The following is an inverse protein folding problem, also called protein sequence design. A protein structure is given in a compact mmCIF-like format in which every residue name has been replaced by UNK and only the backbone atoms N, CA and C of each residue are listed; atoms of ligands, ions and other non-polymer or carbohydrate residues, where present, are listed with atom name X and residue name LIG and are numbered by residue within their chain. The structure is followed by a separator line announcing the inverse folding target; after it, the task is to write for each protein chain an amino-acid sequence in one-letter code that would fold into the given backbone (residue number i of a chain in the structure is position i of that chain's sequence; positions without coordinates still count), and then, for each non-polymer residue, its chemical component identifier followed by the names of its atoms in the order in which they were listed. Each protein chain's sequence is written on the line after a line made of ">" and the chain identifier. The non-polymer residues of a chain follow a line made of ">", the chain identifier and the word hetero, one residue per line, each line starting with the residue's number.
data_IF_737483909931
#
_entry.id   IF_737483909931
#
_cell.length_a   1.000
_cell.length_b   1.000
_cell.length_c   1.000
_cell.angle_alpha   90.00
_cell.angle_beta   90.00
_cell.angle_gamma   90.00
#
_symmetry.space_group_name_H-M   'P 1'
#
loop_
_entity.id
_entity.type
_entity.pdbx_description
1 polymer ?
#
# COMPACT_ATOMS: atom_id res chain seq x y z
N UNK A 1 -25.83 30.70 -14.34
CA UNK A 1 -25.71 30.26 -13.36
C UNK A 1 -26.92 29.56 -12.40
N UNK A 2 -26.58 27.95 -12.70
CA UNK A 2 -27.81 26.85 -12.18
C UNK A 2 -27.27 26.72 -10.38
N UNK A 3 -28.91 27.01 -9.95
CA UNK A 3 -29.46 26.58 -8.48
C UNK A 3 -28.31 25.64 -7.75
N UNK A 4 -27.62 25.77 -6.73
CA UNK A 4 -27.24 24.86 -5.92
C UNK A 4 -28.22 24.35 -4.66
N UNK A 5 -29.00 23.44 -5.34
CA UNK A 5 -30.15 23.24 -3.92
C UNK A 5 -29.36 21.86 -3.91
N UNK A 6 -29.24 22.27 -1.89
CA UNK A 6 -28.83 21.65 -1.18
C UNK A 6 -28.96 19.79 -1.19
N UNK A 7 -27.66 19.56 -1.31
CA UNK A 7 -27.43 17.83 -1.16
C UNK A 7 -27.47 17.85 -0.15
N UNK A 8 -28.69 17.05 0.63
CA UNK A 8 -28.68 16.67 2.37
C UNK A 8 -27.69 15.39 2.37
N UNK A 9 -26.44 15.32 2.44
CA UNK A 9 -25.33 14.58 2.70
C UNK A 9 -25.08 14.00 3.89
N UNK A 10 -26.04 14.51 4.75
CA UNK A 10 -26.41 14.22 6.38
C UNK A 10 -26.75 13.02 7.28
N UNK A 11 -27.34 11.74 5.94
CA UNK A 11 -27.81 10.76 6.28
C UNK A 11 -27.47 9.58 5.25
N UNK A 12 -27.02 7.98 5.63
CA UNK A 12 -26.53 7.15 4.57
C UNK A 12 -28.10 7.10 3.80
N UNK A 13 -28.54 6.98 2.60
CA UNK A 13 -29.24 6.87 1.69
C UNK A 13 -29.98 5.76 1.87
N UNK A 14 -31.31 5.49 1.46
CA UNK A 14 -32.44 4.37 1.32
C UNK A 14 -31.72 3.30 0.49
N UNK A 15 -30.38 3.30 -0.04
CA UNK A 15 -29.63 2.79 -1.32
C UNK A 15 -28.82 1.58 0.33
N UNK A 16 -28.26 2.35 0.96
CA UNK A 16 -27.58 1.84 1.88
C UNK A 16 -28.16 1.10 3.01
N UNK A 17 -29.30 1.32 3.24
CA UNK A 17 -30.30 0.26 4.07
C UNK A 17 -30.48 -1.08 3.13
N UNK A 18 -31.16 -0.36 2.06
CA UNK A 18 -31.06 -1.54 0.98
C UNK A 18 -29.87 -2.48 0.69
N UNK A 19 -28.64 -2.19 0.82
CA UNK A 19 -27.49 -2.89 0.66
C UNK A 19 -27.39 -3.74 1.49
N UNK A 20 -27.65 -3.19 2.52
CA UNK A 20 -27.38 -4.18 4.34
C UNK A 20 -28.55 -5.32 4.13
N UNK A 21 -29.68 -4.75 3.54
CA UNK A 21 -30.95 -5.99 3.57
C UNK A 21 -30.38 -6.97 2.59
N UNK A 22 -29.86 -6.50 1.53
CA UNK A 22 -29.39 -7.66 0.41
C UNK A 22 -27.94 -8.36 1.25
N UNK A 23 -27.24 -7.93 1.42
CA UNK A 23 -25.75 -8.68 2.76
C UNK A 23 -26.27 -9.37 3.19
N UNK A 24 -27.71 -9.57 3.76
CA UNK A 24 -27.84 -10.73 5.56
C UNK A 24 -28.56 -11.39 4.21
N UNK A 25 -29.61 -11.00 3.42
CA UNK A 25 -30.14 -12.77 2.56
C UNK A 25 -28.88 -13.02 1.13
N UNK A 26 -27.87 -12.37 1.26
CA UNK A 26 -26.54 -13.32 0.41
C UNK A 26 -26.33 -13.74 1.36
N UNK A 27 -25.45 -14.95 0.69
CA UNK A 27 -25.08 -15.91 1.26
C UNK A 27 -23.45 -16.29 0.14
N UNK A 28 -22.49 -16.83 1.46
CA UNK A 28 -21.67 -17.43 0.62
C UNK A 28 -21.40 -18.40 -0.48
N UNK A 29 -21.19 -18.10 -1.31
CA UNK A 29 -21.13 -19.26 -2.23
C UNK A 29 -20.24 -18.97 -3.48
N UNK A 30 -18.96 -20.83 -3.19
CA UNK A 30 -18.37 -20.90 -4.40
C UNK A 30 -18.98 -21.15 -5.68
N UNK A 31 -18.74 -19.81 -7.07
CA UNK A 31 -19.07 -19.44 -7.61
C UNK A 31 -17.96 -19.24 -8.39
N UNK A 32 -18.04 -19.53 -10.10
CA UNK A 32 -16.68 -19.11 -11.39
C UNK A 32 -16.63 -17.27 -10.79
N UNK A 33 -17.86 -16.63 -11.18
CA UNK A 33 -17.83 -15.47 -10.89
C UNK A 33 -17.53 -14.66 -9.79
N UNK A 34 -16.95 -15.47 -8.68
CA UNK A 34 -16.01 -14.60 -7.68
C UNK A 34 -14.68 -14.77 -7.89
N UNK A 35 -14.53 -15.96 -9.13
CA UNK A 35 -13.09 -16.04 -9.40
C UNK A 35 -12.40 -14.72 -10.49
N UNK A 36 -11.68 -13.95 -10.00
CA UNK A 36 -10.88 -12.94 -11.22
C UNK A 36 -9.71 -13.06 -11.56
N UNK A 37 -9.50 -13.25 -12.71
CA UNK A 37 -7.98 -13.10 -13.71
C UNK A 37 -7.46 -12.06 -13.56
N UNK A 38 -6.20 -11.87 -13.62
CA UNK A 38 -5.75 -10.71 -14.23
C UNK A 38 -3.95 -10.52 -14.26
N UNK A 39 -3.35 -11.06 -14.94
CA UNK A 39 -1.94 -11.22 -15.55
C UNK A 39 -1.16 -11.73 -15.17
N UNK A 40 -2.16 -12.81 -14.71
CA UNK A 40 -0.90 -14.22 -13.47
C UNK A 40 -1.52 -13.94 -12.27
N UNK A 41 -2.24 -13.64 -12.01
CA UNK A 41 -2.62 -13.04 -10.32
C UNK A 41 -4.76 -13.41 -10.14
N UNK A 42 -4.77 -14.61 -9.65
CA UNK A 42 -5.94 -14.89 -9.20
C UNK A 42 -6.28 -14.21 -8.05
N UNK A 43 -7.33 -13.72 -8.02
CA UNK A 43 -8.29 -13.06 -6.88
C UNK A 43 -9.87 -13.76 -6.68
N UNK A 44 -9.54 -14.59 -5.81
CA UNK A 44 -10.56 -15.86 -5.23
C UNK A 44 -11.22 -14.78 -3.92
N UNK A 45 -12.69 -14.48 -4.10
CA UNK A 45 -13.88 -14.57 -3.26
C UNK A 45 -14.90 -15.01 -3.15
N UNK A 46 -14.56 -16.47 -3.24
CA UNK A 46 -15.70 -17.69 -2.86
C UNK A 46 -15.94 -17.34 -1.73
N UNK A 47 -14.97 -17.69 -0.46
CA UNK A 47 -15.13 -17.24 1.05
C UNK A 47 -15.61 -15.83 1.58
N UNK A 48 -16.05 -14.96 0.96
CA UNK A 48 -16.93 -13.63 1.24
C UNK A 48 -18.10 -14.25 1.08
N UNK A 49 -19.16 -13.13 1.96
CA UNK A 49 -20.40 -12.97 1.18
C UNK A 49 -20.59 -12.25 -0.11
N UNK A 50 -21.50 -12.69 -0.90
CA UNK A 50 -21.52 -12.48 -2.30
C UNK A 50 -23.11 -12.25 -2.44
N UNK A 51 -23.27 -11.39 -3.48
CA UNK A 51 -24.35 -11.73 -4.65
C UNK A 51 -24.27 -10.74 -6.02
N UNK A 52 -25.04 -10.94 -7.24
CA UNK A 52 -24.30 -10.08 -7.99
C UNK A 52 -25.66 -8.47 -7.68
N UNK A 53 -26.72 -8.90 -6.91
CA UNK A 53 -27.54 -8.14 -6.10
C UNK A 53 -26.54 -7.20 -5.37
N UNK A 54 -25.60 -7.59 -4.75
CA UNK A 54 -25.09 -7.06 -3.76
C UNK A 54 -23.91 -5.61 -4.39
N UNK A 55 -23.61 -6.19 -5.65
CA UNK A 55 -22.62 -5.41 -6.20
C UNK A 55 -23.56 -4.44 -6.99
N UNK A 56 -24.21 -4.72 -7.92
CA UNK A 56 -24.86 -3.63 -8.24
C UNK A 56 -25.67 -2.76 -7.32
N UNK A 57 -25.88 -2.87 -6.23
CA UNK A 57 -26.28 -2.29 -4.92
C UNK A 57 -25.19 -1.21 -4.42
N UNK A 58 -23.64 -1.43 -4.74
CA UNK A 58 -22.47 -1.17 -4.29
C UNK A 58 -22.43 -0.18 -5.46
N UNK A 59 -22.52 -0.57 -6.62
CA UNK A 59 -22.21 0.64 -7.50
C UNK A 59 -23.14 1.74 -7.47
N UNK A 60 -24.86 1.42 -7.27
CA UNK A 60 -25.76 2.50 -6.89
C UNK A 60 -25.11 3.50 -5.76
N UNK A 61 -24.62 3.13 -4.75
CA UNK A 61 -24.11 3.62 -3.33
C UNK A 61 -22.59 4.61 -3.94
N UNK A 62 -22.05 3.91 -5.08
CA UNK A 62 -20.76 4.95 -5.91
C UNK A 62 -20.81 5.85 -6.67
N UNK A 63 -22.40 5.63 -7.65
CA UNK A 63 -22.65 6.82 -8.23
C UNK A 63 -23.43 7.93 -7.33
N UNK A 64 -23.77 7.19 -6.26
CA UNK A 64 -24.36 8.90 -5.29
C UNK A 64 -22.94 9.83 -4.46
N UNK A 65 -22.19 9.05 -4.75
CA UNK A 65 -20.78 9.70 -4.40
C UNK A 65 -19.99 9.81 -5.59
N UNK A 66 -21.11 10.05 -6.93
CA UNK A 66 -20.37 10.97 -7.70
C UNK A 66 -18.86 10.23 -8.36
N UNK A 67 -18.93 8.94 -8.28
CA UNK A 67 -17.74 7.83 -8.27
C UNK A 67 -17.14 8.34 -9.75
N UNK A 68 -17.54 8.21 -10.78
CA UNK A 68 -17.24 8.50 -12.45
C UNK A 68 -16.89 9.64 -12.49
N UNK A 69 -17.19 10.77 -12.08
CA UNK A 69 -17.03 12.13 -11.95
C UNK A 69 -15.40 12.07 -11.35
N UNK A 70 -15.55 11.39 -10.07
CA UNK A 70 -14.14 11.32 -8.97
C UNK A 70 -12.97 10.70 -9.80
N UNK A 71 -13.62 9.48 -10.27
CA UNK A 71 -12.41 8.49 -10.67
C UNK A 71 -11.84 9.04 -11.73
N UNK A 72 -12.38 10.37 -12.96
CA UNK A 72 -11.84 11.43 -13.82
C UNK A 72 -11.30 12.00 -13.53
N UNK A 73 -11.29 12.68 -12.26
CA UNK A 73 -10.40 13.53 -11.78
C UNK A 73 -9.06 13.14 -11.07
N UNK A 74 -9.34 11.43 -10.69
CA UNK A 74 -8.23 11.46 -10.34
C UNK A 74 -7.29 10.57 -11.36
N UNK A 75 -7.55 10.33 -12.09
CA UNK A 75 -6.82 9.89 -13.78
C UNK A 75 -6.17 11.01 -14.93
N UNK A 76 -7.58 11.61 -15.06
CA UNK A 76 -6.69 13.37 -15.61
C UNK A 76 -5.90 14.63 -14.95
N UNK A 77 -6.21 14.25 -13.42
CA UNK A 77 -5.41 15.16 -12.43
C UNK A 77 -5.68 16.82 -12.75
N UNK A 78 -6.76 17.49 -13.15
CA UNK A 78 -6.45 18.68 -13.72
C UNK A 78 -6.39 19.33 -12.21
N UNK A 79 -5.78 20.93 -12.76
CA UNK A 79 -5.04 22.06 -11.88
C UNK A 79 -6.01 22.23 -10.73
N UNK A 80 -7.47 22.12 -11.21
CA UNK A 80 -8.59 22.12 -10.06
C UNK A 80 -9.03 21.07 -9.06
N UNK A 81 -8.85 21.75 -7.70
CA UNK A 81 -9.27 21.08 -6.42
C UNK A 81 -10.68 20.49 -6.58
N UNK A 82 -10.91 19.22 -6.57
CA UNK A 82 -12.14 18.83 -6.44
C UNK A 82 -12.10 18.74 -4.71
N UNK A 83 -13.51 19.09 -4.44
CA UNK A 83 -14.02 19.49 -2.79
C UNK A 83 -12.51 19.39 -2.00
N UNK A 84 -11.85 20.66 -2.57
CA UNK A 84 -11.05 20.74 -1.76
C UNK A 84 -9.54 19.73 -1.24
N UNK A 85 -10.12 18.71 -2.37
CA UNK A 85 -8.65 18.02 -2.44
C UNK A 85 -7.87 18.34 -3.59
N UNK A 86 -6.48 18.58 -3.21
CA UNK A 86 -5.18 18.13 -4.17
C UNK A 86 -4.83 17.48 -4.99
N UNK A 87 -4.66 16.94 -6.56
CA UNK A 87 -4.52 15.79 -7.05
C UNK A 87 -2.91 14.99 -6.43
N UNK A 88 -3.95 14.07 -6.23
CA UNK A 88 -1.97 13.42 -6.00
C UNK A 88 -1.07 12.54 -6.26
N UNK A 89 -1.55 13.43 -7.89
CA UNK A 89 0.12 13.30 -8.93
C UNK A 89 0.64 11.98 -9.36
N UNK A 90 0.48 10.77 -8.44
CA UNK A 90 1.07 9.49 -8.62
C UNK A 90 0.83 8.55 -9.66
N UNK A 91 -0.32 8.55 -10.45
CA UNK A 91 -0.08 7.52 -11.68
C UNK A 91 0.35 8.36 -12.78
N UNK A 92 0.51 9.49 -13.05
CA UNK A 92 1.86 10.23 -13.61
C UNK A 92 2.64 9.66 -13.94
N UNK A 93 3.65 8.83 -12.75
CA UNK A 93 4.67 8.56 -12.87
C UNK A 93 4.59 6.64 -13.66
N UNK A 94 3.89 6.30 -13.62
CA UNK A 94 3.65 5.22 -14.02
C UNK A 94 2.48 5.25 -15.42
N UNK A 95 2.30 5.97 -16.08
CA UNK A 95 1.59 6.43 -17.32
C UNK A 95 2.75 5.36 -18.33
N UNK A 96 2.09 4.59 -19.10
CA UNK A 96 2.97 4.15 -19.97
C UNK A 96 3.42 4.32 -21.06
N UNK A 97 3.36 5.77 -21.40
CA UNK A 97 3.93 6.39 -22.21
C UNK A 97 4.77 7.54 -21.82
N UNK A 98 5.11 7.80 -21.19
CA UNK A 98 6.26 8.34 -20.73
C UNK A 98 7.06 7.55 -19.36
N UNK A 99 6.52 7.14 -18.70
CA UNK A 99 6.91 6.20 -17.39
C UNK A 99 8.84 5.51 -17.88
N UNK A 100 8.75 4.67 -18.80
CA UNK A 100 10.43 4.39 -19.56
C UNK A 100 11.14 5.63 -19.54
N UNK A 101 10.92 6.55 -20.56
CA UNK A 101 11.47 7.86 -20.47
C UNK A 101 12.14 8.19 -19.42
N UNK A 102 10.76 8.60 -18.20
CA UNK A 102 11.49 9.43 -16.85
C UNK A 102 12.25 8.32 -16.32
N UNK A 103 12.13 6.85 -16.03
CA UNK A 103 13.21 5.96 -15.16
C UNK A 103 14.29 6.57 -15.88
N UNK A 104 14.76 6.12 -17.21
CA UNK A 104 15.76 6.04 -18.32
C UNK A 104 16.36 7.55 -17.87
N UNK A 105 15.65 9.28 -17.57
CA UNK A 105 16.30 9.82 -17.30
C UNK A 105 16.85 10.03 -15.72
N UNK A 106 16.24 9.41 -15.24
CA UNK A 106 16.61 8.69 -13.40
C UNK A 106 17.89 8.32 -13.46
N UNK A 107 17.99 7.03 -14.44
CA UNK A 107 19.32 6.60 -14.61
C UNK A 107 20.29 6.70 -15.22
N UNK A 108 19.99 7.57 -16.21
CA UNK A 108 21.32 8.51 -16.58
C UNK A 108 21.85 10.19 -15.85
N UNK A 109 20.99 10.43 -14.69
CA UNK A 109 21.96 10.84 -13.54
C UNK A 109 22.53 9.93 -12.32
N UNK A 110 22.55 8.82 -12.15
CA UNK A 110 22.89 8.36 -11.92
C UNK A 110 24.69 7.08 -12.27
N UNK A 111 24.40 7.40 -13.37
CA UNK A 111 25.66 6.82 -14.04
C UNK A 111 26.67 7.15 -13.58
N UNK A 112 27.16 8.18 -12.75
CA UNK A 112 27.97 8.65 -11.73
C UNK A 112 28.92 7.82 -10.23
N UNK A 113 27.61 7.06 -10.13
CA UNK A 113 27.53 6.13 -9.31
C UNK A 113 27.26 4.90 -9.36
N UNK A 114 27.56 4.25 -10.68
CA UNK A 114 28.23 3.15 -10.88
C UNK A 114 29.10 2.35 -10.12
N UNK A 115 29.99 2.96 -9.32
CA UNK A 115 31.13 2.31 -9.09
C UNK A 115 31.28 2.01 -7.64
N UNK A 116 29.85 2.30 -7.06
CA UNK A 116 29.14 2.39 -5.71
C UNK A 116 28.77 0.94 -5.90
N UNK A 117 29.18 0.09 -4.52
CA UNK A 117 28.60 -1.51 -4.35
C UNK A 117 27.51 -1.29 -3.05
N UNK A 118 27.85 -0.82 -2.42
CA UNK A 118 26.67 -0.35 -0.91
C UNK A 118 25.48 0.92 -1.25
N UNK A 119 24.66 0.53 -0.54
CA UNK A 119 23.57 2.08 -0.42
C UNK A 119 22.81 2.14 0.54
N UNK A 120 23.19 3.66 1.12
CA UNK A 120 22.27 3.79 2.49
C UNK A 120 21.25 4.13 2.14
N UNK A 121 19.97 3.74 2.52
CA UNK A 121 18.64 4.58 2.32
C UNK A 121 17.88 4.94 3.16
N UNK A 122 18.38 6.18 3.40
CA UNK A 122 17.62 7.13 4.86
C UNK A 122 16.20 7.39 3.93
N UNK A 123 15.22 6.65 5.17
CA UNK A 123 13.51 6.89 4.76
C UNK A 123 12.78 6.34 5.91
N UNK A 124 11.65 7.46 6.01
CA UNK A 124 10.52 6.30 6.90
C UNK A 124 9.18 6.64 6.58
N UNK A 125 8.38 5.35 7.08
CA UNK A 125 7.06 5.42 5.89
C UNK A 125 7.08 5.50 4.48
N UNK A 126 6.24 5.63 3.75
CA UNK A 126 5.87 5.40 2.09
C UNK A 126 7.54 5.70 1.49
N UNK A 127 8.44 6.33 2.09
CA UNK A 127 9.14 6.67 1.10
C UNK A 127 10.17 5.71 1.97
N UNK A 128 9.89 4.31 2.30
CA UNK A 128 10.82 3.77 3.23
C UNK A 128 10.51 2.13 2.58
N UNK A 129 8.97 1.69 2.65
CA UNK A 129 8.21 0.46 3.01
C UNK A 129 8.26 0.36 1.10
N UNK A 130 7.90 1.10 0.66
CA UNK A 130 7.49 0.70 -0.61
C UNK A 130 9.04 0.01 -1.53
N UNK A 131 10.32 1.11 -1.66
CA UNK A 131 11.60 0.76 -1.94
C UNK A 131 12.13 -0.76 -1.00
N UNK A 132 12.01 -0.47 1.06
CA UNK A 132 12.44 -2.27 1.36
C UNK A 132 11.75 -3.31 0.63
N UNK A 133 10.59 -2.88 0.33
CA UNK A 133 9.41 -3.79 -0.09
C UNK A 133 10.22 -4.80 -1.84
N UNK A 134 9.86 -3.54 -2.17
CA UNK A 134 10.46 -4.27 -4.15
C UNK A 134 12.08 -4.71 -4.29
N UNK A 135 13.01 -3.91 -3.33
CA UNK A 135 14.17 -4.73 -2.51
C UNK A 135 14.20 -6.25 -2.33
N UNK A 136 14.07 -6.21 -1.43
CA UNK A 136 13.61 -7.44 0.02
C UNK A 136 13.32 -8.54 -1.02
N UNK A 137 12.00 -8.11 -1.88
CA UNK A 137 11.08 -9.51 -3.05
C UNK A 137 12.04 -9.57 -4.24
N UNK A 138 12.75 -9.05 -4.39
CA UNK A 138 13.91 -8.86 -6.02
C UNK A 138 15.41 -8.82 -5.92
N UNK A 139 16.26 -8.86 -4.97
CA UNK A 139 17.36 -8.53 -5.23
C UNK A 139 18.15 -9.93 -4.89
N UNK A 140 18.87 -10.39 -5.94
CA UNK A 140 19.96 -11.58 -5.97
C UNK A 140 21.38 -11.39 -5.70
N UNK A 141 22.10 -12.20 -5.43
CA UNK A 141 23.97 -12.29 -5.23
C UNK A 141 24.25 -11.34 -5.74
N UNK A 142 24.02 -10.72 -7.17
CA UNK A 142 24.55 -9.50 -7.71
C UNK A 142 23.86 -8.24 -7.77
N UNK A 143 22.63 -8.64 -6.92
CA UNK A 143 22.61 -7.32 -6.67
C UNK A 143 23.05 -6.14 -5.49
N UNK A 144 23.17 -4.63 -5.96
CA UNK A 144 24.31 -3.86 -5.12
C UNK A 144 23.49 -3.65 -3.39
N UNK A 145 24.50 -4.05 -2.33
CA UNK A 145 23.72 -4.34 -1.26
C UNK A 145 22.83 -2.85 -0.99
N UNK A 146 21.66 -2.76 -0.50
CA UNK A 146 20.74 -1.30 0.29
C UNK A 146 20.94 -2.06 1.79
N UNK A 147 21.21 -0.97 2.73
CA UNK A 147 21.07 -0.88 4.11
C UNK A 147 20.19 0.14 4.30
N UNK A 148 19.00 -0.21 4.72
CA UNK A 148 17.83 0.24 5.24
C UNK A 148 17.69 1.38 6.75
N UNK A 149 17.54 2.46 6.86
CA UNK A 149 17.93 3.51 8.09
C UNK A 149 16.70 3.88 7.98
N UNK A 150 16.02 4.24 9.35
CA UNK A 150 14.25 4.51 9.57
C UNK A 150 14.86 5.62 10.64
N UNK A 151 15.61 5.29 11.69
CA UNK A 151 16.31 5.96 12.43
C UNK A 151 17.71 5.97 12.72
N UNK A 152 18.40 6.40 13.44
CA UNK A 152 19.90 6.48 13.71
C UNK A 152 20.08 5.26 14.51
N UNK A 153 18.94 4.65 15.22
CA UNK A 153 19.56 3.00 16.01
C UNK A 153 19.48 1.69 15.25
N UNK A 154 19.47 2.27 13.63
CA UNK A 154 19.53 0.69 12.55
C UNK A 154 21.14 1.23 11.71
N UNK A 155 21.45 2.29 12.37
CA UNK A 155 23.12 2.75 11.79
C UNK A 155 23.93 2.82 13.08
N UNK A 156 24.45 1.72 13.78
CA UNK A 156 25.53 1.78 14.46
C UNK A 156 26.85 2.33 14.02
N UNK A 157 27.84 2.56 15.44
CA UNK A 157 29.02 2.57 14.71
C UNK A 157 29.69 1.31 13.66
N UNK A 158 29.20 0.12 14.71
CA UNK A 158 29.71 -1.07 13.70
C UNK A 158 29.58 -1.21 12.51
N UNK A 159 28.55 -0.88 11.88
CA UNK A 159 27.78 -0.89 10.64
C UNK A 159 28.86 -0.30 10.20
N UNK A 160 28.85 0.62 10.49
CA UNK A 160 29.90 1.91 9.71
C UNK A 160 31.03 1.66 9.72
N UNK A 161 31.48 1.00 10.79
CA UNK A 161 32.92 0.46 10.16
C UNK A 161 33.28 -0.33 9.32
N UNK A 162 32.55 -1.27 8.88
CA UNK A 162 32.15 -2.31 8.09
C UNK A 162 32.59 -1.38 6.36
N UNK A 163 32.21 -0.43 6.16
CA UNK A 163 31.80 0.28 5.08
C UNK A 163 32.65 0.83 4.77
N UNK A 164 33.20 1.02 3.19
CA UNK A 164 34.23 1.91 2.43
C UNK A 164 33.10 3.14 1.70
N UNK A 165 33.40 4.29 2.78
CA UNK A 165 32.72 5.71 1.98
C UNK A 165 32.81 5.68 0.45
N UNK A 166 33.75 5.15 -0.16
CA UNK A 166 34.16 5.88 -1.37
C UNK A 166 33.32 4.94 -2.10
N UNK A 167 32.76 3.67 -1.83
CA UNK A 167 31.90 2.64 -3.05
C UNK A 167 30.52 2.58 -1.83
N UNK A 168 30.27 3.60 -0.90
CA UNK A 168 28.97 4.00 -0.27
C UNK A 168 28.15 5.15 -0.78
N UNK A 169 26.91 5.29 -1.18
CA UNK A 169 26.20 6.08 -1.70
C UNK A 169 25.47 6.04 -0.65
N UNK A 170 25.08 7.37 -0.37
CA UNK A 170 23.95 7.68 1.30
C UNK A 170 22.51 8.61 0.54
N UNK A 171 21.89 8.03 0.25
CA UNK A 171 20.40 8.36 0.02
C UNK A 171 19.73 8.79 0.66
N UNK A 172 19.50 10.24 0.96
CA UNK A 172 18.07 10.90 2.33
C UNK A 172 16.87 11.06 1.49
N UNK A 173 15.71 10.32 1.37
CA UNK A 173 14.42 9.79 0.89
C UNK A 173 13.26 11.05 2.24
N UNK A 174 13.63 12.41 1.92
CA UNK A 174 12.79 13.21 2.95
C UNK A 174 12.17 14.47 2.05
N UNK A 175 11.09 14.43 1.94
CA UNK A 175 10.05 15.42 1.02
C UNK A 175 10.48 16.57 1.81
N UNK A 176 10.41 16.95 3.31
CA UNK A 176 10.25 18.42 3.98
C UNK A 176 11.70 18.10 4.52
N UNK A 177 12.48 17.36 4.84
CA UNK A 177 14.00 17.68 5.28
C UNK A 177 13.41 17.81 7.00
N UNK A 178 12.47 18.35 7.47
CA UNK A 178 12.11 18.18 9.00
C UNK A 178 12.06 17.05 10.19
N UNK A 179 12.02 15.86 9.64
CA UNK A 179 12.34 14.59 10.36
C UNK A 179 13.28 14.18 10.84
N UNK A 180 12.71 13.81 12.29
CA UNK A 180 13.90 14.00 13.26
C UNK A 180 14.91 13.09 13.37
N UNK A 181 14.23 11.97 13.05
CA UNK A 181 14.32 10.44 13.16
C UNK A 181 15.73 10.21 11.88
N UNK A 182 15.15 11.09 10.56
CA UNK A 182 15.99 11.03 9.36
C UNK A 182 17.17 12.39 9.91
N UNK A 183 16.94 12.99 9.74
CA UNK A 183 18.20 14.16 10.30
C UNK A 183 19.12 13.48 11.50
N UNK A 184 18.72 13.14 12.15
CA UNK A 184 19.70 12.31 13.20
C UNK A 184 20.45 11.25 12.71
N UNK A 185 19.68 10.46 12.06
CA UNK A 185 20.31 9.11 11.25
C UNK A 185 21.56 9.88 10.32
N UNK A 186 21.38 10.77 9.67
CA UNK A 186 22.09 11.33 8.54
C UNK A 186 22.97 12.05 8.97
N UNK A 187 23.07 13.09 10.44
CA UNK A 187 24.10 13.74 10.69
C UNK A 187 24.72 12.73 11.46
N UNK A 188 24.75 11.17 11.84
CA UNK A 188 25.59 10.47 12.22
C UNK A 188 26.39 9.67 11.25
N UNK A 189 26.03 9.57 9.92
CA UNK A 189 26.74 9.30 8.66
C UNK A 189 27.58 10.23 8.41
N UNK A 190 26.89 11.12 8.28
CA UNK A 190 27.97 12.61 7.91
C UNK A 190 29.33 12.66 8.64
N UNK A 191 28.89 12.64 9.90
CA UNK A 191 30.23 12.25 11.12
C UNK A 191 30.88 11.38 10.65
N UNK A 192 30.90 10.18 10.24
CA UNK A 192 31.51 8.72 9.65
C UNK A 192 32.16 8.99 8.13
N UNK A 193 31.63 9.58 7.81
CA UNK A 193 32.02 10.41 6.63
C UNK A 193 33.21 11.48 6.70
N UNK A 194 33.16 12.63 7.13
CA UNK A 194 34.27 13.41 7.64
C UNK A 194 34.95 12.81 8.64
N UNK A 195 35.31 11.90 9.07
CA UNK A 195 36.38 11.22 10.26
C UNK A 195 37.23 10.66 9.09
N UNK A 196 36.76 10.16 7.84
CA UNK A 196 38.34 10.12 6.88
C UNK A 196 38.64 10.86 6.35
N UNK A 197 38.67 11.73 6.41
CA UNK A 197 39.21 13.37 5.72
C UNK A 197 39.28 13.66 3.96
N UNK A 198 38.53 12.61 3.93
CA UNK A 198 37.84 12.72 2.02
C UNK A 198 36.86 13.64 1.98
N UNK A 199 36.99 15.18 1.48
CA UNK A 199 36.44 16.30 1.13
C UNK A 199 35.72 15.61 -0.18
N UNK A 200 36.08 14.89 -1.19
CA UNK A 200 35.58 14.17 -2.31
C UNK A 200 33.99 13.09 -1.82
N UNK A 201 33.76 12.64 -0.86
CA UNK A 201 33.05 11.53 0.07
C UNK A 201 32.03 12.18 0.01
N UNK A 202 31.56 13.58 0.15
CA UNK A 202 30.47 14.33 0.35
C UNK A 202 29.56 14.42 -1.38
N UNK A 203 30.18 13.98 -1.98
CA UNK A 203 29.53 13.27 -3.16
C UNK A 203 28.53 12.40 -3.18
N UNK A 204 29.08 11.56 -2.54
CA UNK A 204 28.44 10.63 -2.61
C UNK A 204 27.26 10.55 -1.00
N UNK A 205 26.62 11.47 -1.25
CA UNK A 205 25.64 11.85 -0.77
C UNK A 205 24.34 12.57 -1.77
N UNK A 206 23.29 11.70 -1.91
CA UNK A 206 22.01 12.42 -2.65
C UNK A 206 20.50 12.00 -2.07
N UNK A 207 20.49 14.10 -1.95
CA UNK A 207 18.98 14.11 -1.31
C UNK A 207 17.94 13.97 -2.41
N UNK A 208 16.43 13.02 -1.87
CA UNK A 208 15.20 13.02 -2.99
C UNK A 208 13.96 13.95 -2.01
N UNK A 209 14.03 14.99 -2.19
CA UNK A 209 13.41 16.24 -1.74
C UNK A 209 12.44 17.39 -2.52
N UNK A 210 11.55 17.87 -2.12
CA UNK A 210 10.75 18.94 -2.56
C UNK A 210 11.56 20.23 -1.65
N UNK A 211 12.38 20.15 -0.75
CA UNK A 211 12.98 21.30 -0.08
C UNK A 211 14.94 21.36 -0.18
N UNK A 212 14.87 21.62 -1.66
CA UNK A 212 16.25 21.22 -1.86
C UNK A 212 17.40 22.46 -0.96
N UNK A 213 16.65 23.35 -0.61
CA UNK A 213 17.44 24.53 0.00
C UNK A 213 17.90 23.98 1.60
N UNK A 214 16.79 23.38 1.88
CA UNK A 214 17.20 22.82 2.79
C UNK A 214 18.17 21.26 3.13
N UNK A 215 17.80 20.60 2.00
CA UNK A 215 19.16 19.49 2.09
C UNK A 215 20.57 20.07 1.63
N UNK A 216 20.78 21.99 1.34
CA UNK A 216 22.34 22.22 0.83
C UNK A 216 22.45 22.63 2.32
N UNK A 217 21.42 23.58 2.96
CA UNK A 217 22.04 23.62 4.94
C UNK A 217 22.21 22.65 5.38
N UNK A 218 22.15 21.19 5.07
CA UNK A 218 22.65 20.18 5.90
C UNK A 218 24.03 19.39 4.94
N UNK A 219 24.31 19.92 3.96
CA UNK A 219 25.87 19.51 2.63
C UNK A 219 25.45 19.23 2.00
N UNK A 220 24.16 19.03 1.58
CA UNK A 220 24.06 17.80 0.22
C UNK A 220 23.48 18.60 -0.63
N UNK A 221 25.00 18.37 -1.68
CA UNK A 221 24.58 19.59 -3.08
C UNK A 221 23.53 18.44 -4.28
N UNK A 222 24.07 17.27 -4.04
CA UNK A 222 23.67 15.96 -5.31
C UNK A 222 22.16 16.00 -4.66
N UNK A 223 21.19 16.74 -5.55
CA UNK A 223 19.65 16.22 -5.26
C UNK A 223 18.76 16.01 -6.23
N UNK A 224 17.69 15.18 -6.12
CA UNK A 224 16.68 14.71 -7.04
C UNK A 224 15.40 15.27 -6.49
N UNK A 225 14.70 16.46 -7.57
CA UNK A 225 13.70 17.33 -6.80
C UNK A 225 12.42 16.26 -6.86
N UNK A 226 11.88 15.81 -5.78
CA UNK A 226 10.63 15.81 -5.25
C UNK A 226 9.31 16.41 -5.67
N UNK A 227 8.03 15.96 -6.18
CA UNK A 227 6.49 16.63 -6.49
C UNK A 227 6.27 17.15 -4.85
N UNK A 228 6.17 18.42 -4.47
CA UNK A 228 5.39 18.63 -3.21
C UNK A 228 3.72 17.75 -3.55
N UNK A 229 3.15 17.25 -4.81
CA UNK A 229 1.64 16.50 -4.42
C UNK A 229 1.87 15.06 -4.32
N UNK A 230 3.65 14.46 -4.02
CA UNK A 230 4.04 13.25 -3.88
C UNK A 230 3.77 12.66 -2.52
N UNK A 231 2.58 11.83 -2.23
CA UNK A 231 2.07 11.60 -0.79
C UNK A 231 3.21 10.29 -0.70
N UNK A 232 3.89 10.60 0.65
CA UNK A 232 4.52 8.79 1.06
C UNK A 232 4.63 7.70 0.68
N UNK A 233 2.96 7.57 1.21
CA UNK A 233 2.55 6.27 0.69
C UNK A 233 2.24 5.58 -0.51
N UNK A 234 2.33 6.94 -1.39
CA UNK A 234 2.45 6.47 -2.78
C UNK A 234 2.95 6.87 -3.70
N UNK A 235 4.51 6.90 -2.92
CA UNK A 235 5.87 7.53 -3.49
C UNK A 235 6.63 6.63 -4.17
N UNK A 236 6.14 5.36 -3.78
CA UNK A 236 6.94 3.96 -4.46
C UNK A 236 7.18 4.81 -6.57
N UNK A 237 6.39 5.20 -7.03
CA UNK A 237 6.24 5.51 -8.43
C UNK A 237 7.17 6.62 -8.65
N UNK A 238 7.79 7.21 -7.70
CA UNK A 238 8.12 8.53 -7.95
C UNK A 238 9.50 8.54 -8.01
N UNK A 239 10.07 9.72 -8.23
CA UNK A 239 11.67 9.62 -8.12
C UNK A 239 12.57 8.73 -6.71
N UNK A 240 11.55 8.43 -5.65
CA UNK A 240 11.98 7.77 -4.71
C UNK A 240 12.25 6.37 -5.00
N UNK A 241 11.72 5.58 -5.78
CA UNK A 241 12.46 4.21 -6.41
C UNK A 241 13.59 4.39 -7.40
N UNK A 242 14.28 5.40 -6.92
CA UNK A 242 15.62 5.40 -8.07
C UNK A 242 16.66 4.11 -7.18
N UNK A 243 16.73 4.30 -5.78
CA UNK A 243 17.32 3.26 -5.14
C UNK A 243 17.06 2.00 -5.74
N UNK A 244 16.13 1.64 -6.02
CA UNK A 244 15.68 0.25 -6.29
C UNK A 244 16.81 0.26 -8.11
N UNK A 245 16.40 1.16 -8.98
CA UNK A 245 16.93 1.01 -10.31
C UNK A 245 18.63 1.05 -9.55
N UNK A 246 19.20 1.59 -8.72
CA UNK A 246 20.40 1.42 -8.89
C UNK A 246 21.09 0.24 -8.26
N UNK A 247 19.78 -0.74 -7.52
CA UNK A 247 20.37 -1.72 -6.61
C UNK A 247 20.59 -3.43 -7.59
N UNK A 248 18.79 -3.09 -8.09
CA UNK A 248 18.58 -4.17 -9.37
C UNK A 248 18.01 -3.93 -10.75
N UNK A 249 18.73 -2.65 -11.18
CA UNK A 249 18.56 -2.51 -12.58
C UNK A 249 17.63 -2.19 -12.94
N UNK A 250 17.13 -1.33 -13.86
CA UNK A 250 16.25 -0.37 -15.00
C UNK A 250 15.39 -1.28 -15.32
N UNK A 251 15.44 -2.68 -15.77
CA UNK A 251 14.03 -3.41 -16.02
C UNK A 251 12.85 -3.59 -14.65
N UNK A 252 13.52 -3.73 -13.70
CA UNK A 252 12.62 -4.34 -12.43
C UNK A 252 11.52 -3.11 -12.24
N UNK A 253 12.16 -1.97 -12.10
CA UNK A 253 11.29 -0.30 -12.20
C UNK A 253 10.03 -0.57 -13.46
N UNK A 254 10.66 -0.66 -14.56
CA UNK A 254 10.13 -0.92 -16.11
C UNK A 254 8.86 -1.92 -15.85
N UNK A 255 9.11 -3.38 -15.49
CA UNK A 255 8.24 -3.92 -15.46
C UNK A 255 7.26 -3.66 -14.13
N UNK A 256 7.65 -3.40 -13.37
CA UNK A 256 6.71 -3.11 -12.04
C UNK A 256 5.56 -2.12 -12.38
N UNK A 257 6.18 -0.92 -12.80
CA UNK A 257 5.54 0.22 -13.23
C UNK A 257 4.72 -0.26 -14.57
N UNK A 258 4.95 -1.25 -15.11
CA UNK A 258 4.14 -1.87 -16.54
C UNK A 258 2.90 -2.46 -15.74
N UNK A 259 3.44 -3.49 -14.68
CA UNK A 259 2.06 -3.76 -13.84
C UNK A 259 1.24 -3.23 -13.47
N UNK A 260 1.30 -2.04 -12.24
CA UNK A 260 0.87 -1.24 -11.91
C UNK A 260 -0.08 -0.35 -13.17
N UNK A 261 0.52 -0.12 -13.99
CA UNK A 261 -0.20 0.62 -15.43
C UNK A 261 -1.16 -0.42 -16.11
N UNK A 262 -1.10 -1.57 -16.28
CA UNK A 262 -1.84 -1.95 -16.03
C UNK A 262 -3.63 -2.74 -15.38
N UNK A 263 -2.78 -2.23 -14.26
CA UNK A 263 -3.97 -2.32 -13.54
C UNK A 263 -5.11 -0.97 -12.96
N UNK A 264 -4.23 0.12 -13.01
CA UNK A 264 -4.73 1.23 -13.83
C UNK A 264 -5.85 1.39 -14.81
N UNK A 265 -5.34 0.52 -15.74
CA UNK A 265 -6.02 0.61 -17.10
C UNK A 265 -7.39 -0.33 -17.03
N UNK A 266 -6.94 -1.53 -16.28
CA UNK A 266 -8.12 -1.88 -15.41
C UNK A 266 -9.25 -1.45 -15.03
N UNK A 267 -8.89 -0.79 -13.74
CA UNK A 267 -9.54 -0.13 -13.33
C UNK A 267 -10.35 1.15 -13.52
N UNK A 268 -9.86 1.60 -14.29
CA UNK A 268 -10.42 2.69 -15.69
C UNK A 268 -11.93 2.30 -16.49
N UNK A 269 -11.28 1.17 -16.91
CA UNK A 269 -11.55 0.53 -18.48
C UNK A 269 -12.62 -0.90 -18.33
N UNK A 270 -12.34 -1.39 -17.09
CA UNK A 270 -12.99 -2.73 -17.33
C UNK A 270 -14.53 -2.27 -16.39
N UNK A 271 -15.72 -3.17 -17.03
CA UNK A 271 -16.79 -2.79 -16.03
C UNK A 271 -16.91 -3.49 -15.10
N UNK A 272 -17.97 -2.76 -13.89
CA UNK A 272 -17.89 -3.42 -12.84
C UNK A 272 -18.04 -4.71 -12.38
N UNK A 273 -18.37 -5.98 -12.87
CA UNK A 273 -18.62 -7.19 -12.49
C UNK A 273 -17.55 -7.53 -12.19
N UNK A 274 -16.43 -7.41 -13.18
CA UNK A 274 -15.17 -8.18 -13.25
C UNK A 274 -13.62 -6.81 -13.00
N UNK A 275 -14.01 -5.62 -12.11
CA UNK A 275 -13.93 -4.49 -12.03
C UNK A 275 -12.79 -5.48 -10.56
N UNK A 276 -11.89 -5.49 -10.67
CA UNK A 276 -10.95 -6.32 -9.32
C UNK A 276 -10.79 -5.65 -8.08
N UNK A 277 -10.52 -3.67 -8.44
CA UNK A 277 -10.52 -2.98 -7.07
C UNK A 277 -11.87 -2.81 -6.36
N UNK A 278 -13.01 -2.82 -7.44
CA UNK A 278 -13.95 -2.48 -7.26
C UNK A 278 -14.04 -3.91 -6.50
N UNK A 279 -15.07 -5.15 -6.57
CA UNK A 279 -14.86 -6.35 -5.92
C UNK A 279 -14.22 -6.08 -4.60
N UNK A 280 -12.67 -6.11 -4.35
CA UNK A 280 -11.83 -5.95 -3.50
C UNK A 280 -12.63 -4.65 -2.00
N UNK A 281 -13.10 -3.27 -2.52
CA UNK A 281 -13.80 -2.45 -2.22
C UNK A 281 -14.86 -2.91 -1.43
N UNK A 282 -15.37 -3.53 -2.60
CA UNK A 282 -17.04 -3.40 -1.65
C UNK A 282 -17.07 -4.51 -1.09
N UNK A 283 -16.17 -5.77 -0.92
CA UNK A 283 -15.84 -6.63 0.16
C UNK A 283 -15.72 -6.15 1.50
N UNK A 284 -14.25 -4.71 1.07
CA UNK A 284 -13.82 -4.76 2.43
C UNK A 284 -14.88 -3.84 3.36
N UNK A 285 -15.73 -2.88 2.57
CA UNK A 285 -16.32 -2.63 2.91
C UNK A 285 -17.71 -3.44 3.90
N UNK A 286 -18.32 -4.44 3.02
CA UNK A 286 -19.17 -5.31 3.54
C UNK A 286 -18.78 -5.64 4.62
N UNK A 287 -17.59 -6.56 4.82
CA UNK A 287 -17.01 -6.72 5.85
C UNK A 287 -17.40 -6.21 7.20
N UNK A 288 -16.40 -4.71 7.26
CA UNK A 288 -16.17 -3.68 8.23
C UNK A 288 -17.75 -3.20 8.31
N UNK A 289 -18.45 -2.68 7.61
CA UNK A 289 -19.76 -1.70 7.85
C UNK A 289 -20.75 -2.34 8.39
N UNK A 290 -21.23 -4.12 7.27
CA UNK A 290 -22.80 -5.00 7.59
C UNK A 290 -22.16 -6.01 8.25
N UNK A 291 -21.15 -6.39 7.62
CA UNK A 291 -20.83 -7.87 8.96
C UNK A 291 -20.22 -7.45 10.23
N UNK A 292 -19.36 -6.32 10.79
CA UNK A 292 -19.15 -5.50 12.03
C UNK A 292 -17.55 -6.16 11.87
N UNK A 293 -16.90 -6.39 11.11
CA UNK A 293 -15.46 -6.49 11.30
C UNK A 293 -14.64 -5.19 11.32
N UNK A 294 -14.19 -5.83 12.80
CA UNK A 294 -13.51 -4.10 13.44
C UNK A 294 -11.52 -4.21 12.85
N UNK A 295 -11.05 -5.23 12.16
CA UNK A 295 -9.95 -5.70 11.93
C UNK A 295 -9.84 -6.02 10.45
N UNK A 296 -8.80 -6.00 9.97
CA UNK A 296 -8.71 -6.63 8.55
C UNK A 296 -7.22 -7.13 8.90
N UNK A 297 -6.93 -8.75 8.40
CA UNK A 297 -5.92 -9.26 8.38
C UNK A 297 -4.81 -9.54 7.01
N UNK A 298 -3.84 -9.54 7.21
CA UNK A 298 -3.15 -9.36 6.16
C UNK A 298 -2.05 -10.34 6.13
N UNK A 299 -2.38 -11.33 5.50
CA UNK A 299 -1.41 -12.37 5.83
C UNK A 299 -0.73 -13.56 4.86
N UNK A 300 0.55 -13.41 4.50
CA UNK A 300 1.41 -13.91 3.34
C UNK A 300 1.73 -15.31 3.46
N UNK A 301 1.53 -15.79 2.90
CA UNK A 301 2.55 -17.46 2.62
C UNK A 301 4.18 -17.49 1.78
N UNK A 302 3.83 -15.95 1.43
CA UNK A 302 5.11 -15.72 0.32
C UNK A 302 6.04 -15.21 0.93
N UNK A 303 6.78 -15.44 0.79
CA UNK A 303 8.28 -15.25 2.31
C UNK A 303 9.06 -14.20 1.41
N UNK A 304 8.68 -14.41 -0.50
CA UNK A 304 9.92 -12.87 -1.11
C UNK A 304 8.47 -11.70 -0.81
N UNK A 305 7.45 -11.63 -0.31
CA UNK A 305 6.45 -10.41 0.16
C UNK A 305 6.11 -10.30 1.77
N UNK A 306 7.34 -10.56 2.61
CA UNK A 306 7.02 -10.60 4.09
C UNK A 306 6.94 -9.04 4.43
N UNK A 307 7.40 -8.08 3.30
CA UNK A 307 7.17 -6.62 3.78
C UNK A 307 6.14 -5.86 3.13
N UNK A 308 5.16 -6.72 2.07
CA UNK A 308 3.58 -6.28 1.78
C UNK A 308 3.01 -5.77 2.52
N UNK A 309 2.46 -6.39 3.97
CA UNK A 309 1.30 -6.39 4.75
C UNK A 309 1.89 -4.76 5.47
N UNK A 310 2.94 -4.60 6.05
CA UNK A 310 3.52 -3.71 6.40
C UNK A 310 3.34 -2.52 5.27
N UNK A 311 3.46 -2.41 3.81
CA UNK A 311 3.04 -0.95 3.32
C UNK A 311 1.70 -0.99 2.82
N UNK A 312 1.03 -2.26 2.87
CA UNK A 312 -0.60 -2.72 2.69
C UNK A 312 -1.18 -1.53 3.85
N UNK A 313 -0.38 -1.53 5.32
CA UNK A 313 -1.00 -1.10 6.30
C UNK A 313 -0.82 0.18 6.57
N UNK A 314 0.80 0.74 5.96
CA UNK A 314 0.82 2.23 6.08
C UNK A 314 -0.55 2.74 4.89
N UNK A 315 -0.67 2.19 3.68
CA UNK A 315 -1.46 2.65 2.37
C UNK A 315 -2.88 3.06 2.91
N UNK A 316 -3.60 1.90 4.04
CA UNK A 316 -5.14 2.02 4.11
C UNK A 316 -5.42 2.82 5.26
N UNK A 317 -4.45 2.43 6.67
CA UNK A 317 -4.99 3.16 7.50
C UNK A 317 -4.34 4.41 7.81
N UNK A 318 -3.35 5.13 7.15
CA UNK A 318 -2.95 5.86 7.12
C UNK A 318 -4.14 7.06 6.15
N UNK A 319 -4.14 6.36 5.04
CA UNK A 319 -5.28 6.90 4.20
C UNK A 319 -6.73 7.33 4.65
N UNK A 320 -7.55 6.13 4.91
CA UNK A 320 -8.36 5.25 5.20
C UNK A 320 -9.02 5.37 6.93
N UNK A 321 -8.05 5.47 8.11
CA UNK A 321 -8.22 5.91 9.28
C UNK A 321 -8.63 7.27 9.58
N UNK A 322 -9.72 8.32 9.20
CA UNK A 322 -10.59 9.16 9.06
C UNK A 322 -11.95 9.35 10.03
N UNK A 323 -12.14 10.06 10.98
CA UNK A 323 -13.00 10.72 11.44
C UNK A 323 -14.22 11.38 11.08
N UNK A 324 -13.58 12.21 10.18
CA UNK A 324 -14.48 13.45 9.40
C UNK A 324 -14.28 12.96 7.96
N UNK A 325 -15.26 13.47 7.17
CA UNK A 325 -15.86 14.01 5.51
C UNK A 325 -15.41 14.97 5.25
N UNK A 326 -15.37 15.38 4.15
CA UNK A 326 -14.99 16.02 2.77
C UNK A 326 -15.96 17.30 3.41
N UNK A 327 -16.89 17.17 3.78
CA UNK A 327 -18.01 18.30 4.12
C UNK A 327 -17.83 18.87 5.69
N UNK A 328 -16.46 18.53 6.54
CA UNK A 328 -16.14 18.86 7.70
C UNK A 328 -16.98 18.25 8.88
N UNK A 329 -17.79 17.35 8.52
CA UNK A 329 -19.10 16.16 9.28
C UNK A 329 -18.55 15.17 9.87
N UNK A 330 -18.50 14.56 10.81
CA UNK A 330 -18.49 13.21 11.43
C UNK A 330 -19.11 12.18 10.36
N UNK A 331 -17.63 11.15 10.26
CA UNK A 331 -17.77 10.21 9.41
C UNK A 331 -19.21 9.50 10.13
N UNK A 332 -20.40 9.04 9.50
CA UNK A 332 -21.56 7.72 10.02
C UNK A 332 -21.20 6.67 10.02
N UNK A 333 -20.38 6.09 9.61
CA UNK A 333 -19.89 4.20 9.05
C UNK A 333 -18.88 4.29 10.39
N UNK A 334 -18.18 3.68 10.24
CA UNK A 334 -16.94 3.12 10.82
C UNK A 334 -15.61 3.40 9.29
N UNK A 335 -14.95 4.24 9.58
CA UNK A 335 -13.71 4.11 8.07
C UNK A 335 -12.61 3.03 8.50
N UNK A 336 -11.79 2.79 7.81
CA UNK A 336 -10.81 1.79 7.60
C UNK A 336 -10.51 1.32 9.68
N UNK A 337 -10.67 0.49 10.19
CA UNK A 337 -9.76 -0.15 11.18
C UNK A 337 -8.52 -0.88 11.28
N UNK A 338 -8.33 -1.57 12.26
CA UNK A 338 -6.94 -1.59 12.16
C UNK A 338 -6.74 -3.01 11.94
N UNK A 339 -5.13 -2.78 11.19
CA UNK A 339 -4.59 -4.01 10.29
C UNK A 339 -3.81 -4.98 11.29
N UNK A 340 -3.63 -5.99 10.58
CA UNK A 340 -3.34 -7.23 11.77
C UNK A 340 -2.18 -7.88 10.84
N UNK A 341 -1.27 -7.20 10.49
CA UNK A 341 -0.14 -7.76 9.75
C UNK A 341 1.28 -8.84 11.02
N UNK A 342 1.05 -10.30 10.04
CA UNK A 342 2.33 -11.37 10.90
C UNK A 342 2.18 -12.36 9.33
N UNK A 343 3.05 -12.66 8.91
CA UNK A 343 4.01 -13.57 7.39
C UNK A 343 3.73 -14.78 8.70
N UNK A 344 3.22 -15.88 7.71
CA UNK A 344 2.73 -17.52 7.46
C UNK A 344 4.41 -17.65 7.77
N UNK A 345 5.08 -18.60 8.08
CA UNK A 345 3.87 -19.56 9.31
C UNK A 345 4.07 -18.90 10.44
N UNK A 346 4.77 -17.86 11.11
CA UNK A 346 4.75 -17.13 11.68
C UNK A 346 3.62 -16.91 13.03
N UNK A 347 2.42 -15.97 11.74
CA UNK A 347 1.41 -15.76 12.25
C UNK A 347 0.06 -17.14 13.12
N UNK A 348 0.68 -17.87 12.52
CA UNK A 348 -0.16 -19.55 12.55
C UNK A 348 0.43 -19.84 14.51
N UNK A 349 1.47 -19.63 15.06
CA UNK A 349 1.92 -19.47 16.02
C UNK A 349 1.89 -17.97 17.01
N UNK A 350 0.65 -17.21 16.47
CA UNK A 350 0.84 -16.23 17.18
C UNK A 350 -0.36 -15.72 17.64
N UNK A 351 -1.45 -15.43 16.61
CA UNK A 351 -2.57 -14.45 16.21
C UNK A 351 -3.70 -15.70 15.80
N UNK A 352 -3.54 -16.72 15.10
CA UNK A 352 -4.62 -17.64 14.36
C UNK A 352 -5.65 -17.80 15.45
N UNK A 353 -5.02 -18.30 16.86
CA UNK A 353 -5.91 -18.78 17.68
C UNK A 353 -6.94 -17.50 17.97
N UNK A 354 -6.28 -16.09 17.95
CA UNK A 354 -7.56 -15.20 17.74
C UNK A 354 -8.90 -15.14 16.49
N UNK A 355 -8.10 -15.54 15.63
CA UNK A 355 -8.42 -15.96 14.51
C UNK A 355 -10.02 -16.77 14.55
N UNK A 356 -9.62 -17.72 15.14
CA UNK A 356 -10.25 -19.24 15.05
C UNK A 356 -11.30 -18.96 16.13
N UNK A 357 -10.95 -18.24 17.00
CA UNK A 357 -12.22 -18.24 18.95
C UNK A 357 -12.08 -17.17 19.37
N UNK A 358 -11.45 -16.00 18.54
CA UNK A 358 -11.58 -14.81 19.15
C UNK A 358 -13.28 -14.01 19.27
N UNK A 359 -13.53 -12.73 19.90
CA UNK A 359 -14.79 -13.03 19.98
C UNK A 359 -14.64 -11.39 18.63
N UNK A 360 -13.78 -11.11 18.39
CA UNK A 360 -13.52 -9.73 17.16
C UNK A 360 -13.67 -9.84 16.15
N UNK A 361 -14.57 -9.53 14.99
CA UNK A 361 -14.53 -10.24 13.98
C UNK A 361 -13.66 -9.55 13.12
N UNK A 362 -12.83 -10.06 12.48
CA UNK A 362 -11.85 -9.70 11.31
C UNK A 362 -12.34 -10.78 9.99
N UNK A 363 -11.72 -10.15 8.74
CA UNK A 363 -11.55 -10.54 7.46
C UNK A 363 -9.94 -10.67 7.19
N UNK A 364 -9.80 -11.47 6.19
CA UNK A 364 -8.47 -12.22 5.74
C UNK A 364 -8.11 -11.71 4.47
N UNK A 365 -6.99 -11.54 4.09
CA UNK A 365 -6.08 -10.90 2.67
C UNK A 365 -5.72 -12.14 2.62
N UNK A 366 -5.00 -13.14 2.12
CA UNK A 366 -4.21 -14.08 2.01
C UNK A 366 -3.62 -13.79 0.65
N UNK A 367 -2.03 -13.99 0.70
CA UNK A 367 -1.31 -14.14 -0.59
C UNK A 367 -0.81 -15.51 -0.46
N UNK A 368 -0.43 -15.78 -1.51
CA UNK A 368 0.55 -17.02 -2.23
C UNK A 368 0.76 -17.53 -3.22
N UNK A 369 1.93 -17.96 -3.37
CA UNK A 369 2.34 -18.51 -4.26
C UNK A 369 2.26 -19.87 -4.93
N UNK A 370 1.37 -20.39 -5.75
CA UNK A 370 1.19 -21.86 -6.04
C UNK A 370 2.22 -22.61 -6.14
N UNK A 371 3.24 -22.36 -6.70
CA UNK A 371 4.10 -22.77 -7.04
C UNK A 371 4.82 -23.63 -5.68
N UNK A 372 4.25 -23.04 -4.30
CA UNK A 372 4.99 -23.97 -3.10
C UNK A 372 3.76 -24.78 -2.46
N UNK A 373 4.11 -26.16 -2.90
CA UNK A 373 3.20 -26.95 -2.69
C UNK A 373 2.99 -27.32 -0.93
N UNK A 374 3.96 -27.44 -0.14
CA UNK A 374 3.94 -27.28 1.26
C UNK A 374 3.59 -25.54 1.92
N UNK A 375 3.31 -24.46 1.32
CA UNK A 375 2.44 -23.48 1.85
C UNK A 375 1.01 -23.77 1.20
N UNK A 376 1.03 -24.29 0.38
CA UNK A 376 -0.48 -24.24 -0.44
C UNK A 376 -1.38 -25.47 0.54
N UNK A 377 -0.78 -26.49 0.98
CA UNK A 377 -1.37 -27.62 1.20
C UNK A 377 -1.70 -26.60 3.06
N UNK A 378 -1.01 -26.31 3.49
CA UNK A 378 -1.15 -25.52 4.77
C UNK A 378 -2.33 -24.66 4.80
N UNK A 379 -2.05 -23.95 3.99
CA UNK A 379 -2.83 -22.65 3.20
C UNK A 379 -4.22 -23.24 3.24
N UNK A 380 -4.49 -24.20 2.33
CA UNK A 380 -5.74 -24.25 1.92
C UNK A 380 -6.66 -25.12 3.26
N UNK A 381 -6.09 -25.49 4.13
CA UNK A 381 -6.68 -26.30 5.42
C UNK A 381 -6.60 -25.22 6.61
N UNK A 382 -5.99 -24.16 6.62
CA UNK A 382 -6.11 -22.76 7.56
C UNK A 382 -7.39 -22.17 6.58
N UNK A 383 -7.43 -21.67 5.63
CA UNK A 383 -8.63 -20.99 5.03
C UNK A 383 -9.96 -21.90 5.28
N UNK A 384 -10.25 -23.14 4.83
CA UNK A 384 -11.05 -23.89 5.21
C UNK A 384 -11.59 -23.79 6.16
N UNK A 385 -10.80 -24.00 7.11
CA UNK A 385 -11.62 -24.39 9.18
C UNK A 385 -11.62 -22.65 9.59
N UNK A 386 -11.39 -21.41 9.08
CA UNK A 386 -11.15 -20.28 9.34
C UNK A 386 -12.76 -20.14 8.85
N UNK A 387 -13.17 -20.54 7.56
CA UNK A 387 -14.62 -20.10 7.26
C UNK A 387 -15.76 -21.15 7.73
N UNK A 388 -15.24 -22.47 7.54
CA UNK A 388 -16.48 -23.24 8.11
C UNK A 388 -16.25 -23.33 9.26
N UNK A 389 -15.27 -23.43 10.27
CA UNK A 389 -15.24 -23.54 11.54
C UNK A 389 -15.07 -25.36 11.93
N UNK A 390 -15.62 -25.99 13.27
CA UNK A 390 -15.84 -27.56 13.18
C UNK A 390 -17.32 -27.91 13.25
N UNK A 391 -17.62 -28.85 13.12
CA UNK A 391 -18.59 -29.68 13.37
C UNK A 391 -19.12 -29.37 14.94
N UNK A 392 -20.71 -29.88 14.73
CA UNK A 392 -21.45 -29.68 16.73
C UNK A 392 -20.35 -31.10 16.82
N UNK A 393 -19.43 -32.22 16.90
CA UNK A 393 -18.60 -33.11 16.86
C UNK A 393 -17.68 -33.09 18.25
N UNK A 394 -17.34 -31.59 18.51
CA UNK A 394 -16.74 -31.35 19.74
C UNK A 394 -17.97 -30.91 20.53
N UNK A 395 -18.36 -31.56 21.82
CA UNK A 395 -18.87 -31.12 22.95
C UNK A 395 -18.31 -30.26 24.05
N UNK A 396 -16.60 -30.27 23.88
CA UNK A 396 -16.13 -29.53 24.46
C UNK A 396 -16.16 -28.15 23.71
N UNK A 397 -16.68 -27.17 23.91
CA UNK A 397 -16.49 -25.78 23.42
C UNK A 397 -15.23 -25.17 23.49
N UNK A 398 -14.32 -25.44 24.55
CA UNK A 398 -12.90 -25.14 24.01
C UNK A 398 -12.58 -25.55 22.91
N UNK A 399 -13.00 -26.87 22.43
CA UNK A 399 -12.65 -26.96 21.09
C UNK A 399 -12.58 -26.98 19.70
N UNK A 400 -14.20 -26.04 20.08
CA UNK A 400 -14.88 -25.52 18.99
C UNK A 400 -13.93 -24.53 18.21
N UNK A 401 -14.36 -24.60 16.71
CA UNK A 401 -13.88 -23.29 16.01
C UNK A 401 -14.86 -22.51 15.24
N UNK A 402 -14.99 -21.25 15.33
CA UNK A 402 -16.36 -20.73 15.18
C UNK A 402 -16.69 -20.54 14.10
N UNK A 403 -15.49 -20.45 12.45
CA UNK A 403 -16.05 -20.30 11.16
C UNK A 403 -16.17 -18.64 11.74
N UNK A 404 -17.11 -18.88 10.07
CA UNK A 404 -17.54 -17.34 9.33
C UNK A 404 -16.79 -15.88 8.94
N UNK A 405 -14.87 -16.37 9.50
CA UNK A 405 -14.05 -15.63 8.70
C UNK A 405 -14.16 -15.41 7.47
N UNK A 406 -14.49 -14.60 6.93
CA UNK A 406 -14.64 -14.24 5.95
C UNK A 406 -13.29 -13.74 4.79
N UNK A 407 -12.85 -14.37 3.64
CA UNK A 407 -11.05 -14.49 3.33
C UNK A 407 -11.09 -14.35 1.43
N UNK A 408 -10.30 -13.17 1.12
CA UNK A 408 -9.59 -13.04 -0.24
C UNK A 408 -8.36 -13.90 -0.68
N UNK A 409 -8.76 -15.00 -1.34
CA UNK A 409 -7.06 -15.60 -1.49
C UNK A 409 -6.99 -14.76 -2.40
N UNK A 410 -5.50 -14.00 -2.61
CA UNK A 410 -4.89 -13.48 -4.64
C UNK A 410 -3.12 -14.44 -4.41
N UNK A 411 -3.96 -15.14 -5.11
CA UNK A 411 -2.48 -16.16 -5.79
C UNK A 411 -1.72 -15.65 -7.01
N UNK A 412 -0.88 -16.70 -6.77
CA UNK A 412 -0.02 -15.94 -8.57
C UNK A 412 0.84 -17.68 -8.32
N UNK A 413 1.57 -18.34 -10.24
CA UNK A 413 2.45 -18.95 -10.10
C UNK A 413 3.48 -18.63 -10.57
N UNK A 414 4.04 -17.37 -10.27
CA UNK A 414 5.21 -16.30 -10.57
C UNK A 414 5.32 -14.96 -9.89
N UNK A 415 6.07 -14.57 -8.75
CA UNK A 415 5.82 -13.84 -8.38
C UNK A 415 6.86 -12.73 -9.22
N UNK A 416 6.82 -11.75 -10.36
CA UNK A 416 7.53 -11.06 -11.40
C UNK A 416 6.81 -9.43 -10.54
N UNK A 417 8.11 -8.34 -10.90
CA UNK A 417 8.14 -7.26 -11.00
C UNK A 417 6.72 -6.70 -10.80
N UNK A 418 6.04 -7.22 -12.43
CA UNK A 418 4.98 -6.76 -12.97
C UNK A 418 3.58 -7.29 -12.00
N UNK A 419 3.89 -8.37 -11.72
CA UNK A 419 2.83 -8.86 -10.84
C UNK A 419 2.58 -7.88 -9.46
N UNK A 420 3.71 -7.62 -8.42
CA UNK A 420 3.86 -7.13 -8.03
C UNK A 420 3.51 -5.70 -8.03
N UNK A 421 3.67 -4.86 -8.84
CA UNK A 421 3.13 -3.66 -9.45
C UNK A 421 1.70 -4.02 -9.58
N UNK A 422 1.25 -4.48 -10.28
CA UNK A 422 -0.46 -4.77 -10.42
C UNK A 422 -0.93 -4.66 -8.93
N UNK A 423 -0.39 -5.47 -8.00
CA UNK A 423 -1.06 -5.88 -6.66
C UNK A 423 -0.92 -4.72 -5.95
N UNK A 424 0.02 -4.01 -5.52
CA UNK A 424 -0.12 -2.68 -5.42
C UNK A 424 -0.92 -1.82 -5.66
N UNK A 425 -1.07 -1.65 -6.88
CA UNK A 425 -2.15 -0.89 -7.59
C UNK A 425 -3.27 -1.51 -7.59
N UNK A 426 -3.59 -2.62 -6.95
CA UNK A 426 -4.82 -3.09 -7.18
C UNK A 426 -5.69 -2.72 -5.35
N UNK A 427 -4.41 -2.35 -4.69
CA UNK A 427 -4.75 -2.00 -3.18
C UNK A 427 -4.91 -0.23 -3.17
N UNK A 428 -4.12 0.52 -4.52
CA UNK A 428 -4.11 2.28 -4.26
C UNK A 428 -5.81 1.98 -4.36
N UNK A 429 -6.35 1.53 -5.18
CA UNK A 429 -7.49 1.96 -6.16
C UNK A 429 -8.87 1.30 -5.17
N UNK A 430 -8.17 0.36 -4.20
CA UNK A 430 -9.25 -0.29 -3.21
C UNK A 430 -9.10 0.72 -2.39
N UNK A 431 -7.88 1.43 -1.88
CA UNK A 431 -7.91 2.57 -0.40
C UNK A 431 -8.92 3.66 -1.60
N UNK A 432 -8.26 3.87 -2.40
CA UNK A 432 -9.17 5.05 -3.31
C UNK A 432 -10.90 4.86 -3.55
N UNK A 433 -11.44 3.80 -3.91
CA UNK A 433 -12.97 3.33 -3.69
C UNK A 433 -13.42 3.69 -2.68
N UNK A 434 -12.80 2.85 -1.30
CA UNK A 434 -12.83 3.28 0.45
C UNK A 434 -13.40 4.94 0.39
N UNK A 435 -12.14 5.99 0.20
CA UNK A 435 -12.75 7.06 0.57
C UNK A 435 -13.46 7.56 -0.19
N UNK A 436 -13.96 7.53 -1.15
CA UNK A 436 -15.40 8.21 -1.94
C UNK A 436 -16.44 7.38 -1.66
N UNK A 437 -16.65 5.90 -1.02
CA UNK A 437 -17.93 5.63 -0.09
C UNK A 437 -17.52 6.49 1.01
N UNK A 438 -16.80 6.16 2.01
CA UNK A 438 -17.27 7.21 3.31
C UNK A 438 -16.79 8.69 2.93
N UNK A 439 -16.72 9.08 1.87
CA UNK A 439 -16.76 10.51 1.53
C UNK A 439 -15.38 11.44 2.41
N UNK A 440 -13.99 10.63 2.82
CA UNK A 440 -13.26 11.11 3.30
C UNK A 440 -12.00 11.57 2.42
N UNK A 441 -11.18 12.26 3.05
CA UNK A 441 -9.88 12.60 2.40
C UNK A 441 -8.73 11.29 2.29
N UNK A 442 -8.11 10.70 1.59
CA UNK A 442 -7.61 9.73 1.41
C UNK A 442 -5.84 10.21 1.44
N UNK A 443 -6.07 11.58 1.01
CA UNK A 443 -4.19 11.99 0.68
C UNK A 443 -3.77 13.15 1.69
N UNK A 444 -4.78 13.09 2.72
CA UNK A 444 -3.96 13.61 4.37
C UNK A 444 -3.57 12.68 5.48
N UNK A 445 -3.13 13.45 6.10
CA UNK A 445 -2.41 12.73 7.31
C UNK A 445 -2.44 13.76 8.52
N UNK A 446 -3.26 15.02 8.81
CA UNK A 446 -3.22 15.52 9.68
C UNK A 446 -3.03 15.34 11.08
N UNK A 447 -3.38 13.75 11.69
CA UNK A 447 -2.75 13.37 12.67
C UNK A 447 -1.36 13.04 12.99
N UNK A 448 -0.67 12.68 12.01
CA UNK A 448 0.53 12.92 12.27
C UNK A 448 1.57 14.54 11.86
N UNK A 449 0.63 15.04 10.81
CA UNK A 449 1.46 16.75 10.96
C UNK A 449 1.16 17.39 11.54
N UNK A 450 0.00 17.69 12.81
CA UNK A 450 -0.26 18.98 13.44
C UNK A 450 0.81 18.71 14.58
N UNK A 451 1.25 16.78 14.61
CA UNK A 451 2.63 16.90 15.92
C UNK A 451 3.84 17.00 15.58
N UNK A 452 3.87 16.85 14.33
CA UNK A 452 5.40 17.42 13.56
C UNK A 452 5.61 19.09 13.91
N UNK A 453 4.75 19.36 13.47
CA UNK A 453 4.77 20.85 13.77
C UNK A 453 4.51 21.81 15.13
N UNK A 454 4.27 20.53 16.05
CA UNK A 454 4.71 21.37 17.79
C UNK A 454 2.95 22.33 17.70
N UNK A 455 2.06 22.13 16.67
CA UNK A 455 1.41 23.05 17.19
C UNK A 455 0.12 22.02 17.91
N UNK A 456 0.74 22.23 19.63
CA UNK A 456 -0.20 21.85 20.61
C UNK A 456 -0.67 23.20 21.01
#
# INVERSE_FOLDING_TARGET
>A
MPNSQNISTSRFSNLWEEFLRIFLHSKSYTNTENLLFFEGIQFDFNYQIFSLDLLKKFNDLLLEREFDRKLEWLFEQPKSTLIGLESPNYLKYRNPENSRQNIAILTQKLKEFNHIDTIIHIGVGGNYLGVKLVYETFKTSTSKKIIFVSSAQDINQETLFNLNPNTTLVIVASKSFHTKEINSAYQRIKKWIEAYDLKPVLNNVLAITNNIQRAKEYGIENHIPLESSVLGRFSLWSPISITLNLALGEEILVDLFKGASSMDRHFREVDLFHNIPIRMAMHSIANQNAAGCTSNTIATYDRKILNLPSYIQQLKMESLGKSVDLNGKHCQLQTEGTSVCLSCPEAHHSYFQWLHQGMHKTCVDFFIDESDSDALETFQVQKDFLFNGTDTKYSDPHKKLNGGVCSTTISYKKLSPAVLGALISAYEHETYIKSVFWNINPFDQWGVDLIKKGDI
#
